data_IF_585133998113
#
_entry.id   IF_585133998113
#
_cell.length_a   1.000
_cell.length_b   1.000
_cell.length_c   1.000
_cell.angle_alpha   90.00
_cell.angle_beta   90.00
_cell.angle_gamma   90.00
#
_symmetry.space_group_name_H-M   'P 1'
#
loop_
_entity.id
_entity.type
_entity.pdbx_description
1 polymer ?
#
# COMPACT_ATOMS: atom_id res chain seq x y z
N UNK A 1 8.12 56.54 -46.37
CA UNK A 1 8.50 55.55 -46.01
C UNK A 1 8.03 54.96 -44.63
N UNK A 2 7.29 54.41 -44.29
CA UNK A 2 6.58 53.73 -43.31
C UNK A 2 7.10 52.82 -42.95
N UNK A 3 7.43 53.08 -41.20
CA UNK A 3 8.20 52.08 -40.66
C UNK A 3 6.85 50.74 -40.10
N UNK A 4 7.17 49.43 -40.03
CA UNK A 4 5.81 48.84 -39.71
C UNK A 4 6.73 48.24 -38.10
N UNK A 5 5.92 48.92 -36.97
CA UNK A 5 6.96 48.10 -35.55
C UNK A 5 6.26 46.56 -36.04
N UNK A 6 6.80 45.89 -35.50
CA UNK A 6 6.10 44.41 -35.17
C UNK A 6 6.40 43.69 -33.46
N UNK A 7 5.21 44.09 -32.60
CA UNK A 7 4.89 43.95 -31.74
C UNK A 7 4.70 42.44 -31.81
N UNK A 8 6.25 41.64 -30.98
CA UNK A 8 6.37 40.37 -30.44
C UNK A 8 6.02 40.34 -29.76
N UNK A 9 4.44 39.52 -29.33
CA UNK A 9 3.83 39.56 -28.01
C UNK A 9 4.45 37.79 -27.52
N UNK A 10 5.51 38.25 -26.49
CA UNK A 10 5.61 36.95 -25.63
C UNK A 10 5.01 36.64 -24.54
N UNK A 11 3.97 35.45 -24.87
CA UNK A 11 3.38 34.81 -24.27
C UNK A 11 3.96 34.01 -23.13
N UNK A 12 4.26 34.22 -21.99
CA UNK A 12 4.72 33.75 -20.48
C UNK A 12 3.82 32.53 -20.65
N UNK A 13 4.04 31.44 -20.80
CA UNK A 13 3.78 29.61 -20.37
C UNK A 13 3.87 30.22 -18.68
N UNK A 14 3.14 30.56 -17.94
CA UNK A 14 3.05 29.79 -16.55
C UNK A 14 3.05 28.65 -16.47
N UNK A 15 4.09 28.05 -16.25
CA UNK A 15 4.14 26.54 -15.83
C UNK A 15 3.89 26.77 -14.67
N UNK A 16 2.57 26.64 -13.82
CA UNK A 16 2.01 26.01 -12.67
C UNK A 16 2.27 24.62 -12.67
N UNK A 17 3.29 24.62 -11.04
CA UNK A 17 4.05 23.86 -10.50
C UNK A 17 2.72 23.15 -9.75
N UNK A 18 2.43 21.68 -10.23
CA UNK A 18 0.83 21.26 -9.73
C UNK A 18 2.05 20.78 -8.20
N UNK A 19 0.90 21.51 -6.79
CA UNK A 19 1.24 21.12 -6.02
C UNK A 19 1.16 19.14 -5.34
N UNK A 20 1.85 18.81 -5.26
CA UNK A 20 1.77 17.73 -4.66
C UNK A 20 1.76 17.12 -3.20
N UNK A 21 0.82 15.70 -2.92
CA UNK A 21 0.41 15.85 -1.52
C UNK A 21 0.74 14.40 -1.38
N UNK A 22 1.56 14.08 0.21
CA UNK A 22 1.95 13.07 0.44
C UNK A 22 0.95 12.08 0.81
N UNK A 23 0.63 10.69 0.17
CA UNK A 23 -0.24 9.86 0.66
C UNK A 23 0.55 8.87 1.29
N UNK A 24 0.04 7.97 2.78
CA UNK A 24 0.25 7.14 3.24
C UNK A 24 -0.33 5.98 2.43
N UNK A 25 0.66 4.86 2.31
CA UNK A 25 0.46 3.25 2.19
C UNK A 25 0.87 1.99 2.58
N UNK A 26 0.15 1.20 2.55
CA UNK A 26 1.08 0.03 3.20
C UNK A 26 1.64 -0.78 2.43
N UNK A 27 2.46 -1.09 2.05
CA UNK A 27 3.15 -1.70 1.06
C UNK A 27 3.66 -3.08 1.66
N UNK A 28 3.49 -4.06 0.64
CA UNK A 28 3.63 -5.58 0.73
C UNK A 28 4.54 -6.56 -0.08
N UNK A 29 5.95 -6.00 0.60
CA UNK A 29 7.09 -6.49 -0.24
C UNK A 29 7.18 -7.73 -0.29
N UNK A 30 6.41 -8.57 -1.18
CA UNK A 30 6.10 -9.97 -0.75
C UNK A 30 7.26 -11.72 -1.22
N UNK A 31 7.75 -10.86 -2.07
CA UNK A 31 9.36 -11.02 -1.73
C UNK A 31 10.00 -11.15 -0.86
N UNK A 32 10.33 -10.54 0.18
CA UNK A 32 10.92 -10.51 1.67
C UNK A 32 10.13 -11.42 2.68
N UNK A 33 9.37 -11.95 2.15
CA UNK A 33 8.55 -13.06 2.89
C UNK A 33 8.60 -14.81 2.12
N UNK A 34 8.19 -15.67 3.25
CA UNK A 34 8.39 -16.93 2.51
C UNK A 34 6.88 -17.94 2.93
N UNK A 35 6.73 -18.69 2.04
CA UNK A 35 5.20 -19.45 2.57
C UNK A 35 5.74 -20.95 2.79
N UNK A 36 4.61 -21.62 3.49
CA UNK A 36 5.09 -23.26 3.70
C UNK A 36 3.80 -23.83 3.31
N UNK A 37 4.08 -24.87 2.21
CA UNK A 37 3.31 -25.41 1.52
C UNK A 37 2.72 -26.49 2.43
N UNK A 38 1.72 -27.54 2.14
CA UNK A 38 1.13 -28.50 2.54
C UNK A 38 1.51 -30.00 3.08
N UNK A 39 3.09 -29.70 2.61
CA UNK A 39 3.93 -30.52 3.17
C UNK A 39 4.81 -30.24 4.06
N UNK A 40 4.93 -28.76 4.66
CA UNK A 40 5.24 -28.21 5.45
C UNK A 40 6.73 -27.81 5.19
N UNK A 41 7.37 -27.64 3.51
CA UNK A 41 8.00 -27.17 3.07
C UNK A 41 8.40 -25.91 2.98
N UNK A 42 9.51 -24.94 3.10
CA UNK A 42 9.43 -23.76 3.08
C UNK A 42 9.46 -22.94 1.58
N UNK A 43 9.06 -22.37 0.94
CA UNK A 43 9.07 -21.79 -0.42
C UNK A 43 9.12 -20.17 -0.52
N UNK A 44 9.67 -19.61 -1.85
CA UNK A 44 9.50 -18.01 -2.00
C UNK A 44 7.99 -17.98 -2.08
N UNK A 45 7.71 -16.90 -1.78
CA UNK A 45 6.41 -16.29 -1.78
C UNK A 45 5.67 -15.82 -2.71
N UNK A 46 6.36 -15.75 -3.73
CA UNK A 46 6.45 -15.70 -5.38
C UNK A 46 5.46 -16.59 -5.52
N UNK A 47 5.84 -17.93 -5.52
CA UNK A 47 5.36 -19.24 -5.57
C UNK A 47 3.89 -19.04 -5.22
N UNK A 48 3.88 -18.97 -3.98
CA UNK A 48 2.18 -18.66 -3.32
C UNK A 48 1.45 -18.17 -3.64
N UNK A 49 2.02 -16.97 -4.21
CA UNK A 49 1.65 -15.69 -4.73
C UNK A 49 0.38 -15.76 -5.85
N UNK A 50 0.50 -16.88 -6.82
CA UNK A 50 0.15 -17.37 -7.94
C UNK A 50 -0.68 -18.26 -7.66
N UNK A 51 -1.21 -18.80 -6.53
CA UNK A 51 -1.77 -19.43 -6.01
C UNK A 51 -3.33 -18.61 -5.30
N UNK A 52 -2.87 -17.56 -5.20
CA UNK A 52 -4.41 -16.46 -4.22
C UNK A 52 -5.21 -16.47 -5.43
N UNK A 53 -6.20 -16.67 -4.86
CA UNK A 53 -7.49 -16.78 -5.13
C UNK A 53 -7.89 -14.99 -5.23
N UNK A 54 -7.86 -14.25 -4.07
CA UNK A 54 -8.48 -13.17 -3.56
C UNK A 54 -7.71 -12.34 -2.62
N UNK A 55 -7.26 -11.36 -2.80
CA UNK A 55 -6.38 -10.48 -1.87
C UNK A 55 -7.01 -9.38 -1.62
N UNK A 56 -7.15 -9.16 -0.54
CA UNK A 56 -6.96 -7.01 -0.30
C UNK A 56 -6.14 -6.68 0.46
N UNK A 57 -5.91 -5.40 0.15
CA UNK A 57 -4.51 -4.61 0.45
C UNK A 57 -4.89 -4.25 1.80
N UNK A 58 -4.22 -4.20 2.61
CA UNK A 58 -3.95 -3.52 4.08
C UNK A 58 -4.50 -1.49 3.09
N UNK A 59 -5.32 -0.68 3.66
CA UNK A 59 -5.66 0.45 3.53
C UNK A 59 -4.79 1.10 4.96
N UNK A 60 -4.19 2.08 4.60
CA UNK A 60 -3.58 3.25 5.56
C UNK A 60 -4.99 3.84 5.82
N UNK A 61 -5.04 4.17 7.17
CA UNK A 61 -6.45 4.98 7.87
C UNK A 61 -6.18 6.33 8.12
N UNK A 62 -6.88 7.00 6.81
CA UNK A 62 -6.61 8.58 6.23
C UNK A 62 -7.31 9.56 7.49
N UNK A 63 -7.62 8.64 8.44
CA UNK A 63 -7.88 9.34 9.94
C UNK A 63 -7.26 9.70 10.58
N UNK A 64 -6.15 8.89 11.04
CA UNK A 64 -4.68 8.56 11.14
C UNK A 64 -3.92 9.83 10.78
N UNK A 65 -4.08 10.61 9.37
CA UNK A 65 -3.26 11.57 8.79
C UNK A 65 -3.64 12.68 10.20
N UNK A 66 -2.09 13.52 10.53
CA UNK A 66 -1.50 14.27 10.89
C UNK A 66 -1.79 15.36 9.86
N UNK A 67 -2.50 16.85 9.61
CA UNK A 67 -1.92 17.95 8.98
C UNK A 67 -0.70 17.78 8.91
N UNK A 68 0.69 17.28 9.51
CA UNK A 68 2.04 17.68 9.50
C UNK A 68 2.65 16.30 8.89
N UNK A 69 2.53 15.93 7.14
CA UNK A 69 3.41 14.96 7.58
C UNK A 69 4.80 14.31 8.06
N UNK A 70 5.38 15.21 8.40
CA UNK A 70 6.63 14.69 9.34
C UNK A 70 6.24 13.85 10.70
N UNK A 71 4.85 14.06 11.45
CA UNK A 71 4.47 13.81 12.93
C UNK A 71 3.77 12.67 12.58
N UNK A 72 2.68 12.81 11.54
CA UNK A 72 2.60 11.10 11.46
C UNK A 72 3.34 10.14 10.94
N UNK A 73 4.39 10.35 9.77
CA UNK A 73 5.35 9.42 9.25
C UNK A 73 6.37 8.75 10.56
N UNK A 74 6.54 9.95 11.54
CA UNK A 74 6.91 9.38 13.05
C UNK A 74 6.28 8.36 13.55
N UNK A 75 5.08 8.83 13.47
CA UNK A 75 4.53 7.92 14.72
C UNK A 75 3.57 6.31 14.09
N UNK A 76 3.36 6.75 12.75
CA UNK A 76 2.86 4.98 12.09
C UNK A 76 4.48 5.20 10.85
N UNK A 77 5.07 5.00 11.68
CA UNK A 77 6.05 4.31 10.70
C UNK A 77 6.44 2.43 11.59
N UNK A 78 6.70 1.65 10.61
CA UNK A 78 7.10 0.34 11.11
C UNK A 78 7.09 -0.68 9.91
N UNK A 79 7.75 -1.71 9.97
CA UNK A 79 7.78 -2.70 9.17
C UNK A 79 7.18 -3.75 9.72
N UNK A 80 5.91 -4.13 9.69
CA UNK A 80 5.57 -5.25 10.34
C UNK A 80 5.73 -6.55 9.66
N UNK A 81 5.60 -7.60 10.39
CA UNK A 81 6.07 -9.02 9.64
C UNK A 81 4.28 -9.83 10.37
N UNK A 82 4.07 -10.62 9.38
CA UNK A 82 2.72 -11.28 9.49
C UNK A 82 2.66 -13.09 9.06
N UNK A 83 2.31 -13.70 10.08
CA UNK A 83 1.94 -15.35 9.51
C UNK A 83 0.62 -15.46 9.22
N UNK A 84 0.22 -15.62 7.93
CA UNK A 84 -1.22 -16.22 8.01
C UNK A 84 -1.39 -17.89 7.77
N UNK A 85 -1.80 -18.44 8.60
CA UNK A 85 -1.93 -19.64 8.67
C UNK A 85 -3.29 -19.78 7.99
N UNK A 86 -3.00 -21.12 6.83
CA UNK A 86 -3.87 -21.06 5.49
C UNK A 86 -4.92 -22.45 5.73
N UNK A 87 -5.99 -22.66 5.76
CA UNK A 87 -6.69 -23.60 5.84
C UNK A 87 -6.56 -24.43 4.66
N UNK A 88 -5.84 -25.70 4.81
CA UNK A 88 -5.86 -26.43 3.52
C UNK A 88 -6.99 -26.78 3.02
N UNK A 89 -7.79 -27.42 3.91
CA UNK A 89 -9.40 -27.84 2.81
C UNK A 89 -10.02 -26.31 2.22
N UNK A 90 -10.33 -25.61 2.68
CA UNK A 90 -10.82 -24.56 2.34
C UNK A 90 -9.92 -23.13 1.37
N UNK A 91 -8.57 -23.21 1.29
CA UNK A 91 -7.58 -22.47 1.02
C UNK A 91 -7.86 -20.82 1.83
N UNK A 92 -8.58 -20.87 3.49
CA UNK A 92 -9.30 -19.60 4.03
C UNK A 92 -7.73 -20.07 4.68
N UNK A 93 -7.80 -18.10 4.93
CA UNK A 93 -7.01 -17.58 6.32
C UNK A 93 -8.00 -18.31 7.48
N UNK A 94 -7.13 -18.74 8.01
CA UNK A 94 -7.97 -19.72 9.59
C UNK A 94 -7.32 -18.58 11.10
N UNK A 95 -6.50 -17.73 10.59
CA UNK A 95 -6.02 -17.16 11.71
C UNK A 95 -4.30 -16.39 11.54
N UNK A 96 -3.94 -15.32 12.16
CA UNK A 96 -3.30 -14.40 11.71
C UNK A 96 -2.33 -14.67 12.88
N UNK A 97 -1.04 -14.63 13.00
CA UNK A 97 -0.08 -14.18 14.09
C UNK A 97 0.86 -12.88 13.65
N UNK A 98 1.00 -12.27 14.78
CA UNK A 98 1.71 -10.89 14.54
C UNK A 98 2.71 -11.29 14.93
N UNK A 99 3.97 -11.36 14.21
CA UNK A 99 5.61 -11.96 14.83
C UNK A 99 6.21 -10.40 14.50
N UNK A 100 6.00 -9.29 14.01
CA UNK A 100 6.33 -8.00 14.42
C UNK A 100 5.41 -7.42 13.94
N UNK A 101 5.22 -6.17 15.17
CA UNK A 101 4.22 -5.50 14.91
C UNK A 101 4.64 -3.93 13.87
N UNK A 102 3.68 -3.80 12.96
CA UNK A 102 4.17 -2.62 12.48
C UNK A 102 4.29 -1.48 12.99
N UNK A 103 4.43 -1.16 14.67
CA UNK A 103 4.76 -0.12 15.40
C UNK A 103 3.56 0.25 15.39
N UNK A 104 2.33 0.41 15.39
CA UNK A 104 0.75 1.02 15.63
C UNK A 104 -0.21 -0.16 15.72
N UNK A 105 -0.86 -0.72 17.28
CA UNK A 105 -2.22 -1.13 16.78
C UNK A 105 -3.10 -0.99 15.81
N UNK A 106 -3.26 -0.07 15.37
CA UNK A 106 -3.88 0.90 14.63
C UNK A 106 -3.48 -0.17 12.81
N UNK A 107 -2.14 0.24 12.91
CA UNK A 107 -1.91 -1.03 11.50
C UNK A 107 -1.79 -2.32 11.56
N UNK A 108 -1.95 -2.71 12.88
CA UNK A 108 -1.81 -4.21 13.30
C UNK A 108 -3.15 -4.28 12.76
N UNK A 109 -3.92 -3.73 12.82
CA UNK A 109 -5.82 -4.13 12.67
C UNK A 109 -6.20 -4.24 11.65
N UNK A 110 -5.69 -3.18 10.66
CA UNK A 110 -5.81 -2.69 9.32
C UNK A 110 -5.04 -3.51 8.80
N UNK A 111 -4.51 -4.37 8.78
CA UNK A 111 -3.40 -5.29 7.98
C UNK A 111 -3.85 -6.49 7.96
N UNK A 112 -4.40 -6.94 9.97
CA UNK A 112 -4.66 -8.17 10.02
C UNK A 112 -6.36 -8.55 9.24
N UNK A 113 -6.98 -7.30 9.46
CA UNK A 113 -8.15 -7.58 8.73
C UNK A 113 -8.48 -7.40 7.40
N UNK A 114 -7.35 -7.30 6.93
CA UNK A 114 -7.33 -7.27 5.64
C UNK A 114 -6.80 -8.56 4.90
N UNK A 115 -5.94 -8.86 5.53
CA UNK A 115 -5.34 -10.68 5.69
C UNK A 115 -6.27 -11.61 5.67
N UNK A 116 -6.96 -11.25 6.53
CA UNK A 116 -7.92 -12.35 7.13
C UNK A 116 -9.32 -12.78 6.02
N UNK A 117 -9.36 -11.86 4.65
CA UNK A 117 -9.68 -11.97 3.81
C UNK A 117 -9.42 -13.05 2.73
N UNK A 118 -8.25 -13.22 2.86
CA UNK A 118 -7.46 -13.96 1.38
C UNK A 118 -8.13 -15.69 1.15
N UNK A 119 -8.07 -15.56 0.58
CA UNK A 119 -7.99 -16.59 -0.16
C UNK A 119 -7.16 -17.53 -1.30
N UNK A 120 -6.39 -18.60 -0.74
CA UNK A 120 -6.07 -19.16 -1.53
C UNK A 120 -6.08 -20.73 -2.38
N UNK A 121 -5.90 -21.25 -3.36
CA UNK A 121 -5.88 -22.63 -3.57
C UNK A 121 -6.07 -23.07 -2.81
N UNK A 122 -6.85 -24.45 -2.55
CA UNK A 122 -7.22 -25.40 -1.79
C UNK A 122 -5.75 -26.58 -1.30
N UNK A 123 -5.54 -26.58 -0.75
CA UNK A 123 -4.40 -27.87 -0.72
C UNK A 123 -2.80 -28.04 -0.88
N UNK A 124 -2.61 -26.34 -1.40
CA UNK A 124 -1.47 -26.04 -1.68
C UNK A 124 -0.62 -25.99 -0.25
N UNK A 125 -0.96 -24.50 0.23
CA UNK A 125 -0.13 -23.69 1.48
C UNK A 125 -1.30 -23.76 2.81
N UNK A 126 -0.29 -23.98 3.59
CA UNK A 126 -0.22 -24.10 4.90
C UNK A 126 0.07 -23.01 5.98
N UNK A 127 0.95 -21.78 5.53
CA UNK A 127 0.66 -20.59 5.81
C UNK A 127 1.85 -19.83 4.65
N UNK A 128 1.54 -18.26 5.31
CA UNK A 128 2.39 -17.07 4.28
C UNK A 128 2.73 -16.60 5.69
N UNK A 129 4.32 -16.27 5.59
CA UNK A 129 4.61 -14.68 6.48
C UNK A 129 4.96 -13.80 4.79
N UNK A 130 4.11 -12.61 5.59
CA UNK A 130 3.77 -11.39 5.11
C UNK A 130 4.64 -10.15 5.76
N UNK A 131 5.72 -9.79 4.95
CA UNK A 131 6.35 -8.78 5.54
C UNK A 131 5.12 -6.71 5.11
N UNK A 132 5.15 -5.92 5.71
CA UNK A 132 4.00 -4.99 5.43
C UNK A 132 5.53 -3.32 5.77
N UNK A 133 4.87 -2.58 5.21
CA UNK A 133 5.73 -1.27 5.45
C UNK A 133 5.08 0.02 5.09
N UNK A 134 5.42 0.42 5.84
CA UNK A 134 4.42 2.02 5.50
C UNK A 134 4.95 2.19 4.44
N UNK A 135 5.07 3.83 3.34
CA UNK A 135 5.97 4.08 2.46
C UNK A 135 4.90 5.48 1.95
N UNK A 136 5.41 6.29 1.58
CA UNK A 136 4.43 7.23 1.10
C UNK A 136 4.74 7.36 -0.20
N UNK A 137 3.88 7.93 -1.37
CA UNK A 137 3.99 8.44 -2.40
C UNK A 137 3.30 9.88 -2.26
N UNK A 138 3.61 10.61 -3.99
CA UNK A 138 3.01 11.80 -3.81
C UNK A 138 2.63 11.95 -5.02
N UNK A 139 0.91 12.09 -5.06
CA UNK A 139 -0.14 12.20 -5.80
C UNK A 139 -0.23 13.69 -6.21
N UNK A 140 -0.15 14.17 -7.04
CA UNK A 140 -0.60 15.49 -7.92
C UNK A 140 -2.17 15.38 -7.22
N UNK A 141 -1.93 17.00 -6.80
CA UNK A 141 -3.47 17.41 -6.67
C UNK A 141 -4.13 18.21 -7.94
N UNK A 142 -4.82 17.51 -8.41
CA UNK A 142 -5.99 17.78 -9.31
C UNK A 142 -6.44 19.33 -8.42
N UNK A 143 -6.95 20.40 -8.77
CA UNK A 143 -7.57 21.26 -8.06
C UNK A 143 -8.55 21.44 -9.16
N UNK A 144 -9.36 20.51 -8.78
CA UNK A 144 -10.71 20.94 -9.52
C UNK A 144 -11.06 22.27 -9.17
N UNK A 145 -11.32 24.04 -9.81
CA UNK A 145 -11.91 25.08 -9.99
C UNK A 145 -13.21 24.58 -9.66
N UNK A 146 -13.95 24.68 -8.77
CA UNK A 146 -15.36 24.96 -8.58
C UNK A 146 -15.40 26.08 -9.47
N UNK A 147 -15.79 25.78 -10.26
CA UNK A 147 -16.47 27.17 -10.86
C UNK A 147 -17.89 27.32 -10.02
N UNK A 148 -17.99 28.99 -9.47
CA UNK A 148 -18.52 29.48 -9.05
C UNK A 148 -19.60 30.16 -9.57
N UNK A 149 -20.34 29.74 -10.52
CA UNK A 149 -21.90 30.21 -11.09
C UNK A 149 -22.95 30.31 -9.67
#
# INVERSE_FOLDING_TARGET
MKTLTTLIAITLIAFTARASEPVPYIAMPIDNGYAIDAHGKRQPNALCARDIIWAYAPRYPLWARSSDPTTWSRNFRGDGLYRLNIDLKTGRVSGITIIKSAGSAILDRVSTGAFSRWVFTPGKWSAMIIPTAVRITWVPVLIQERSLN
#
